data_IF_064247746335
#
_entry.id   IF_064247746335
#
_cell.length_a   1.000
_cell.length_b   1.000
_cell.length_c   1.000
_cell.angle_alpha   90.00
_cell.angle_beta   90.00
_cell.angle_gamma   90.00
#
_symmetry.space_group_name_H-M   'P 1'
#
loop_
_entity.id
_entity.type
_entity.pdbx_description
1 polymer ?
#
# COMPACT_ATOMS: atom_id res chain seq x y z
N UNK A 1 3.57 10.22 -7.57
CA UNK A 1 4.66 10.90 -7.39
C UNK A 1 4.54 11.44 -5.19
N UNK A 2 3.56 12.00 -4.61
CA UNK A 2 3.24 12.75 -3.76
C UNK A 2 2.52 12.26 -2.05
N UNK A 3 2.27 10.80 -2.34
CA UNK A 3 1.78 9.69 -1.68
C UNK A 3 3.20 9.12 -0.80
N UNK A 4 3.77 9.09 -1.27
CA UNK A 4 5.24 7.71 -1.15
C UNK A 4 6.20 8.88 0.03
N UNK A 5 6.54 10.27 -0.18
CA UNK A 5 7.67 10.95 -0.14
C UNK A 5 7.25 11.12 1.73
N UNK A 6 5.95 10.99 1.91
CA UNK A 6 5.76 11.65 3.41
C UNK A 6 5.14 10.29 4.63
N UNK A 7 5.24 9.26 4.04
CA UNK A 7 5.39 8.53 5.20
C UNK A 7 6.50 8.08 6.27
N UNK A 8 6.71 8.96 7.02
CA UNK A 8 7.73 9.16 8.26
C UNK A 8 7.43 8.30 8.65
N UNK A 9 8.07 6.72 8.88
CA UNK A 9 7.95 5.79 9.26
C UNK A 9 7.80 5.52 11.29
N UNK A 10 6.65 5.35 11.50
CA UNK A 10 5.58 5.98 12.69
C UNK A 10 6.66 6.45 13.55
N UNK A 11 7.17 7.34 14.33
CA UNK A 11 7.45 8.51 15.08
C UNK A 11 7.50 8.21 16.21
N UNK A 12 5.63 7.22 16.45
CA UNK A 12 5.47 6.93 17.53
C UNK A 12 4.10 5.67 17.80
N UNK A 13 3.79 5.10 18.11
CA UNK A 13 2.68 4.13 18.29
C UNK A 13 1.61 4.44 18.05
N UNK A 14 1.11 5.55 19.16
CA UNK A 14 -0.07 7.02 18.55
C UNK A 14 -0.01 6.80 16.57
N UNK A 15 1.01 7.21 16.20
CA UNK A 15 1.31 7.79 14.94
C UNK A 15 0.88 6.38 13.85
N UNK A 16 1.41 5.40 14.37
CA UNK A 16 1.24 4.28 13.53
C UNK A 16 -0.14 3.56 13.65
N UNK A 17 -0.68 3.68 14.65
CA UNK A 17 -2.47 3.33 14.56
C UNK A 17 -2.97 3.96 13.74
N UNK A 18 -2.67 5.44 13.63
CA UNK A 18 -3.26 6.39 12.54
C UNK A 18 -3.00 6.11 11.45
N UNK A 19 -1.66 5.82 10.99
CA UNK A 19 -1.30 5.30 9.77
C UNK A 19 -1.92 3.78 8.82
N UNK A 20 -1.87 2.97 10.12
CA UNK A 20 -2.94 2.08 9.77
C UNK A 20 -4.26 2.58 9.55
N UNK A 21 -5.14 2.81 10.24
CA UNK A 21 -6.08 3.97 9.75
C UNK A 21 -6.15 4.18 8.53
N UNK A 22 -5.62 4.95 7.93
CA UNK A 22 -5.66 5.85 6.97
C UNK A 22 -5.34 4.75 5.73
N UNK A 23 -4.55 3.94 5.78
CA UNK A 23 -4.40 2.62 4.94
C UNK A 23 -5.29 1.93 4.66
N UNK A 24 -5.90 1.57 5.88
CA UNK A 24 -7.13 0.74 5.85
C UNK A 24 -8.36 1.40 4.83
N UNK A 25 -8.72 2.71 5.34
CA UNK A 25 -9.58 3.60 4.34
C UNK A 25 -9.24 3.72 3.21
N UNK A 26 -8.01 3.92 2.88
CA UNK A 26 -7.73 3.84 1.35
C UNK A 26 -7.75 2.44 0.62
N UNK A 27 -7.42 1.49 1.34
CA UNK A 27 -8.16 -0.05 0.54
C UNK A 27 -9.24 -0.11 0.50
N UNK A 28 -10.11 0.20 1.77
CA UNK A 28 -11.35 -0.23 1.56
C UNK A 28 -12.31 0.64 0.17
N UNK A 29 -12.07 2.09 0.18
CA UNK A 29 -12.26 2.74 -0.81
C UNK A 29 -12.09 2.08 -2.44
N UNK A 30 -10.54 1.49 -2.47
CA UNK A 30 -10.47 1.20 -3.94
C UNK A 30 -11.04 -0.45 -3.97
N UNK A 31 -10.91 -0.86 -3.47
CA UNK A 31 -11.54 -2.49 -3.13
C UNK A 31 -12.30 -2.47 -4.28
N UNK A 32 -13.76 -1.90 -4.00
CA UNK A 32 -15.02 -1.29 -4.42
C UNK A 32 -14.79 -0.94 -5.81
N UNK A 33 -13.84 -0.36 -6.27
CA UNK A 33 -13.90 0.03 -7.59
C UNK A 33 -13.12 -0.98 -8.39
N UNK A 34 -12.48 -2.53 -7.73
CA UNK A 34 -11.12 -3.85 -8.61
C UNK A 34 -12.66 -3.83 -9.59
N UNK A 35 -14.01 -3.79 -9.51
CA UNK A 35 -14.51 -5.18 -10.47
C UNK A 35 -15.40 -3.99 -11.22
N UNK A 36 -15.22 -2.87 -11.57
CA UNK A 36 -14.98 -1.80 -12.46
C UNK A 36 -13.89 -2.03 -13.52
N UNK A 37 -12.57 -2.25 -13.35
CA UNK A 37 -11.52 -2.32 -13.71
C UNK A 37 -11.77 -3.72 -14.49
N UNK A 38 -10.93 -3.13 -16.41
CA UNK A 38 -10.74 -4.71 -17.16
C UNK A 38 -9.60 -5.39 -16.49
N UNK A 39 -10.26 -7.14 -16.91
CA UNK A 39 -9.33 -8.37 -16.53
C UNK A 39 -8.01 -8.00 -15.88
N UNK A 40 -7.46 -7.10 -17.40
CA UNK A 40 -5.78 -7.22 -17.42
C UNK A 40 -5.30 -6.68 -16.54
N UNK A 41 -6.04 -5.57 -15.95
CA UNK A 41 -5.31 -4.61 -14.81
C UNK A 41 -6.06 -4.88 -13.22
N UNK A 42 -7.08 -5.69 -13.35
CA UNK A 42 -7.34 -6.52 -11.92
C UNK A 42 -6.36 -6.90 -10.88
N UNK A 43 -5.93 -7.73 -11.15
CA UNK A 43 -4.69 -8.43 -11.34
C UNK A 43 -3.52 -7.49 -10.48
N UNK A 44 -3.10 -6.80 -10.54
CA UNK A 44 -1.82 -5.80 -10.26
C UNK A 44 -2.90 -4.74 -9.42
N UNK A 45 -3.90 -4.54 -9.84
CA UNK A 45 -4.76 -3.30 -8.89
C UNK A 45 -4.69 -4.38 -7.61
N UNK A 46 -5.49 -5.39 -7.35
CA UNK A 46 -5.38 -6.14 -6.27
C UNK A 46 -4.22 -6.80 -5.79
N UNK A 47 -3.35 -6.64 -6.12
CA UNK A 47 -1.87 -6.61 -5.74
C UNK A 47 -1.44 -5.68 -4.66
N UNK A 48 -1.37 -4.38 -5.65
CA UNK A 48 -1.07 -3.10 -5.07
C UNK A 48 -2.12 -2.73 -3.77
N UNK A 49 -3.24 -3.27 -3.81
CA UNK A 49 -4.27 -3.24 -2.11
C UNK A 49 -4.12 -4.10 -1.48
N UNK A 50 -3.48 -5.73 -2.07
CA UNK A 50 -3.17 -6.23 -1.07
C UNK A 50 -1.28 -6.07 -0.33
N UNK A 51 -0.62 -4.94 -0.88
CA UNK A 51 0.21 -4.71 -0.31
C UNK A 51 0.34 -3.27 0.75
N UNK A 52 -0.66 -2.09 0.44
CA UNK A 52 -1.34 -1.25 0.95
C UNK A 52 -1.35 -1.82 2.71
N UNK A 53 -2.37 -3.02 2.35
CA UNK A 53 -3.10 -3.52 3.71
C UNK A 53 -2.13 -4.62 4.25
N UNK A 54 -0.98 -5.19 3.78
CA UNK A 54 0.09 -5.74 4.78
C UNK A 54 0.47 -4.56 5.38
N UNK A 55 0.72 -3.60 4.83
CA UNK A 55 1.26 -2.45 5.38
C UNK A 55 0.63 -2.16 6.59
N UNK A 56 -0.81 -1.52 6.53
CA UNK A 56 -1.43 -1.41 7.78
C UNK A 56 -1.43 -2.30 8.82
N UNK A 57 -1.61 -3.81 8.66
CA UNK A 57 -1.30 -4.82 9.07
C UNK A 57 0.09 -4.47 9.92
N UNK A 58 1.42 -4.31 9.79
CA UNK A 58 2.32 -4.02 10.31
C UNK A 58 2.38 -2.50 11.34
N UNK A 59 2.06 -1.98 10.72
CA UNK A 59 1.76 -0.69 11.71
C UNK A 59 0.78 -1.27 12.85
N UNK A 60 -0.21 -2.12 12.41
CA UNK A 60 -1.19 -2.81 13.65
C UNK A 60 -0.73 -3.34 14.77
N UNK A 61 0.48 -3.83 14.26
CA UNK A 61 1.07 -4.63 14.83
C UNK A 61 2.20 -4.17 15.31
N UNK A 62 2.61 -3.15 15.16
CA UNK A 62 3.91 -2.28 15.44
C UNK A 62 2.85 -1.54 17.25
N UNK A 63 2.04 -1.01 16.51
CA UNK A 63 0.69 -0.40 17.61
C UNK A 63 0.70 -1.02 18.63
N UNK A 64 0.24 -2.53 18.76
CA UNK A 64 -0.06 -3.44 19.61
C UNK A 64 1.44 -4.59 20.53
N UNK A 65 2.45 -3.50 20.15
CA UNK A 65 3.75 -3.98 20.64
C UNK A 65 3.78 -5.66 19.79
N UNK A 66 3.38 -6.50 18.77
CA UNK A 66 3.55 -8.03 18.11
C UNK A 66 4.89 -7.69 17.99
N UNK A 67 5.43 -6.49 16.96
CA UNK A 67 6.20 -6.28 16.31
C UNK A 67 7.67 -5.06 17.17
N UNK A 68 8.70 -4.76 16.79
CA UNK A 68 9.54 -3.57 17.29
C UNK A 68 9.48 -2.48 16.12
N UNK A 69 10.44 -1.87 16.54
CA UNK A 69 10.41 -0.81 15.40
C UNK A 69 11.25 -1.05 13.87
N UNK A 70 12.19 -1.50 14.08
CA UNK A 70 13.27 -2.59 13.30
C UNK A 70 12.43 -2.82 12.19
N UNK A 71 11.51 -3.80 12.84
CA UNK A 71 11.13 -4.80 11.91
C UNK A 71 9.92 -4.02 11.47
N UNK A 72 8.73 -3.11 12.02
CA UNK A 72 8.46 -2.07 11.31
C UNK A 72 8.94 -1.47 10.25
N UNK A 73 10.26 -1.05 10.40
CA UNK A 73 11.01 -0.54 9.21
C UNK A 73 11.42 -1.40 7.75
N UNK A 74 11.65 -2.14 8.43
CA UNK A 74 11.97 -3.77 7.80
C UNK A 74 10.90 -3.88 6.56
N UNK A 75 9.83 -4.55 7.25
CA UNK A 75 8.10 -4.61 6.45
C UNK A 75 8.08 -2.89 5.49
N UNK A 76 8.40 -2.20 6.33
CA UNK A 76 7.97 -0.69 5.67
C UNK A 76 8.55 -0.26 4.04
N UNK A 77 9.94 -0.78 4.58
CA UNK A 77 10.67 -0.91 2.99
C UNK A 77 10.44 -2.14 2.12
N UNK A 78 9.77 -2.69 2.53
CA UNK A 78 9.69 -4.06 1.77
C UNK A 78 8.28 -3.50 1.26
N UNK A 79 7.73 -3.10 1.46
CA UNK A 79 5.83 -2.85 1.09
C UNK A 79 6.14 -2.09 0.05
N UNK A 80 6.38 -0.64 0.28
CA UNK A 80 6.84 0.39 -0.38
C UNK A 80 7.84 -0.03 -1.82
N UNK A 81 8.96 -0.66 -1.44
CA UNK A 81 9.80 -1.40 -2.52
C UNK A 81 8.93 -2.09 -3.95
N UNK A 82 8.05 -2.74 -2.87
CA UNK A 82 6.95 -3.54 -4.14
C UNK A 82 5.80 -2.50 -4.46
N UNK A 83 4.86 -1.44 -3.69
CA UNK A 83 4.32 -0.89 -4.17
C UNK A 83 4.72 0.31 -5.32
N UNK A 84 6.08 0.45 -5.42
CA UNK A 84 6.96 1.22 -6.13
C UNK A 84 6.80 0.57 -7.63
N UNK A 85 7.18 -1.17 -7.52
CA UNK A 85 7.29 -1.96 -8.91
C UNK A 85 5.88 -2.15 -9.32
N UNK A 86 4.64 -1.97 -8.57
CA UNK A 86 3.32 -2.46 -9.28
C UNK A 86 2.78 -1.27 -9.49
N UNK A 87 3.05 0.14 -9.20
CA UNK A 87 2.68 1.33 -9.77
C UNK A 87 3.40 1.90 -10.71
N UNK A 88 4.60 1.06 -11.47
CA UNK A 88 5.51 0.94 -12.74
C UNK A 88 4.81 0.29 -13.32
N UNK A 89 4.24 -1.03 -12.92
CA UNK A 89 3.31 -2.22 -14.18
C UNK A 89 2.15 -1.04 -14.15
N UNK A 90 1.75 -0.92 -13.26
CA UNK A 90 0.39 0.05 -13.93
C UNK A 90 0.27 0.94 -14.49
N UNK A 91 1.64 2.01 -14.52
CA UNK A 91 1.48 3.31 -15.01
C UNK A 91 2.13 2.73 -16.90
N UNK A 92 2.95 1.39 -17.15
CA UNK A 92 2.91 0.81 -18.51
C UNK A 92 1.41 -0.07 -18.78
N UNK A 93 0.94 -0.42 -17.89
CA UNK A 93 -0.46 -1.42 -18.77
C UNK A 93 -1.33 -0.36 -19.07
N UNK A 94 -1.37 1.18 -18.51
CA UNK A 94 -1.69 2.49 -18.93
C UNK A 94 -1.81 2.95 -20.48
N UNK A 95 -0.14 3.20 -20.83
CA UNK A 95 0.03 3.25 -21.93
C UNK A 95 -0.04 2.40 -23.01
N UNK A 96 -0.28 0.91 -22.52
CA UNK A 96 -0.58 0.11 -23.80
C UNK A 96 -2.04 0.49 -24.12
N UNK A 97 -2.83 0.83 -23.14
CA UNK A 97 -4.57 0.64 -23.98
C UNK A 97 -4.83 1.93 -24.12
N UNK A 98 -3.92 3.29 -24.13
CA UNK A 98 -4.42 4.54 -25.03
C UNK A 98 -3.27 4.47 -26.50
N UNK A 99 -3.16 3.20 -26.92
CA UNK A 99 -2.13 3.02 -28.06
C UNK A 99 -3.38 2.32 -28.95
N UNK A 100 -4.93 1.70 -28.48
CA UNK A 100 -5.32 0.91 -29.18
C UNK A 100 -6.93 1.66 -29.24
#
# INVERSE_FOLDING_TARGET
MVVMTRMNLARSRRHARRAACVLDELVESQVELLPRLPEHRRAVAAEYLAELAMLADAYRYYGQRWIDREELERRGHSAIDRLDTLQTMQERQREYTDLD
#
